data_IF_323239812451
#
_entry.id   IF_323239812451
#
_cell.length_a   1.000
_cell.length_b   1.000
_cell.length_c   1.000
_cell.angle_alpha   90.00
_cell.angle_beta   90.00
_cell.angle_gamma   90.00
#
_symmetry.space_group_name_H-M   'P 1'
#
loop_
_entity.id
_entity.type
_entity.pdbx_description
1 polymer ?
#
# COMPACT_ATOMS: atom_id res chain seq x y z
N UNK A 1 -14.76 -6.50 15.13
CA UNK A 1 -13.40 -6.37 14.10
C UNK A 1 -13.25 -7.51 13.88
N UNK A 2 -13.39 -7.51 12.31
CA UNK A 2 -12.92 -9.09 11.65
C UNK A 2 -12.28 -10.33 12.28
N UNK A 3 -11.62 -11.13 12.19
CA UNK A 3 -10.66 -12.11 12.18
C UNK A 3 -9.98 -12.68 11.61
N UNK A 4 -8.88 -12.42 11.11
CA UNK A 4 -8.16 -13.05 9.95
C UNK A 4 -8.52 -14.26 9.42
N UNK A 5 -8.78 -14.08 8.23
CA UNK A 5 -8.92 -16.21 7.77
C UNK A 5 -7.83 -16.81 7.84
N UNK A 6 -6.62 -16.47 8.10
CA UNK A 6 -5.04 -17.08 7.87
C UNK A 6 -4.40 -17.12 9.35
N UNK A 7 -5.30 -16.53 10.44
CA UNK A 7 -4.66 -16.82 11.45
C UNK A 7 -5.26 -16.91 12.79
N UNK A 8 -6.60 -16.87 12.41
CA UNK A 8 -7.62 -16.26 13.55
C UNK A 8 -7.76 -15.47 14.57
N UNK A 9 -6.59 -14.18 14.62
CA UNK A 9 -6.45 -13.02 15.48
C UNK A 9 -6.93 -12.13 14.78
N UNK A 10 -7.87 -11.17 16.25
CA UNK A 10 -8.47 -9.94 15.70
C UNK A 10 -8.01 -8.64 15.08
N UNK A 11 -8.60 -7.95 13.98
CA UNK A 11 -7.60 -6.97 13.26
C UNK A 11 -8.80 -5.96 12.86
N UNK A 12 -8.30 -5.14 13.19
CA UNK A 12 -9.01 -3.61 12.65
C UNK A 12 -8.07 -3.09 11.74
N UNK A 13 -7.46 -3.26 11.30
CA UNK A 13 -6.60 -2.95 10.10
C UNK A 13 -5.71 -3.58 9.24
N UNK A 14 -5.62 -3.17 8.31
CA UNK A 14 -4.65 -4.10 6.86
C UNK A 14 -3.60 -2.85 6.12
N UNK A 15 -2.36 -3.72 6.69
CA UNK A 15 -1.05 -2.87 5.91
C UNK A 15 -1.67 -2.94 4.27
N UNK A 16 -1.58 -1.64 3.65
CA UNK A 16 -1.77 -1.63 2.24
C UNK A 16 -0.43 -1.42 1.68
N UNK A 17 0.21 -2.27 0.48
CA UNK A 17 1.70 -2.40 0.24
C UNK A 17 1.09 -2.02 -1.62
N UNK A 18 1.30 -0.49 -2.32
CA UNK A 18 1.03 -0.31 -3.34
C UNK A 18 2.14 0.10 -4.23
N UNK A 19 2.58 -0.22 -5.64
CA UNK A 19 3.62 0.46 -6.11
C UNK A 19 2.98 1.81 -6.70
N UNK A 20 3.60 2.49 -6.29
CA UNK A 20 3.51 3.88 -6.84
C UNK A 20 4.42 4.49 -8.05
N UNK A 21 4.52 5.46 -8.93
CA UNK A 21 5.32 5.89 -9.72
C UNK A 21 5.79 7.14 -9.17
N UNK A 22 6.79 7.79 -8.64
CA UNK A 22 7.20 9.08 -8.03
C UNK A 22 8.30 9.74 -9.34
N UNK A 23 8.22 10.82 -9.32
CA UNK A 23 8.80 11.79 -10.15
C UNK A 23 9.38 12.48 -9.36
N UNK A 24 11.07 12.95 -9.58
CA UNK A 24 11.57 13.83 -9.26
C UNK A 24 12.80 14.33 -10.19
N UNK A 25 12.80 15.67 -10.31
CA UNK A 25 13.76 16.41 -10.42
C UNK A 25 15.01 16.19 -10.21
N UNK A 26 16.25 15.56 -10.52
CA UNK A 26 17.15 15.36 -10.43
C UNK A 26 18.35 16.39 -10.84
N UNK A 27 18.60 17.14 -9.94
CA UNK A 27 19.70 18.53 -10.68
C UNK A 27 21.01 18.24 -9.90
N UNK A 28 22.09 18.72 -10.50
CA UNK A 28 23.68 19.30 -9.74
C UNK A 28 23.35 20.17 -9.24
N UNK A 29 23.69 20.98 -8.09
CA UNK A 29 23.87 22.10 -7.84
C UNK A 29 25.59 22.46 -7.84
N UNK A 30 25.67 24.08 -8.29
CA UNK A 30 27.33 24.13 -8.19
C UNK A 30 28.16 24.13 -7.41
N UNK A 31 27.55 23.35 -6.51
CA UNK A 31 28.66 23.27 -5.16
C UNK A 31 28.96 21.88 -5.45
N UNK A 32 28.14 21.11 -6.37
CA UNK A 32 28.69 19.66 -6.77
C UNK A 32 27.71 18.69 -6.45
N UNK A 33 26.77 18.74 -5.29
CA UNK A 33 25.72 18.33 -4.72
C UNK A 33 24.14 17.53 -5.14
N UNK A 34 23.98 16.60 -5.13
CA UNK A 34 22.59 16.34 -5.77
C UNK A 34 21.49 17.18 -5.04
N UNK A 35 20.16 17.55 -6.10
CA UNK A 35 19.16 18.38 -5.40
C UNK A 35 17.93 17.56 -5.84
N UNK A 36 17.36 16.82 -5.21
CA UNK A 36 16.00 16.33 -5.77
C UNK A 36 14.58 17.23 -5.21
N UNK A 37 14.05 17.45 -6.44
CA UNK A 37 13.10 18.53 -6.23
C UNK A 37 11.33 17.34 -6.48
N UNK A 38 10.37 17.20 -5.57
CA UNK A 38 9.12 16.00 -5.98
C UNK A 38 8.25 16.98 -7.08
N UNK A 39 8.13 15.89 -8.15
CA UNK A 39 7.23 16.73 -8.78
C UNK A 39 5.88 16.05 -8.78
N UNK A 40 5.74 14.72 -8.92
CA UNK A 40 4.54 14.05 -8.45
C UNK A 40 4.28 12.40 -8.15
N UNK A 41 3.65 12.33 -7.27
CA UNK A 41 3.79 10.39 -6.66
C UNK A 41 1.93 10.07 -7.12
N UNK A 42 1.40 10.72 -8.49
CA UNK A 42 -0.49 10.80 -8.30
C UNK A 42 -0.37 9.02 -8.88
N UNK A 43 0.67 8.27 -9.72
CA UNK A 43 0.45 7.39 -10.55
C UNK A 43 0.60 5.94 -9.96
N UNK A 44 -0.41 5.02 -9.95
CA UNK A 44 -0.07 3.65 -9.24
C UNK A 44 0.66 2.87 -10.86
N UNK A 45 1.30 2.06 -10.55
CA UNK A 45 2.62 1.62 -11.79
C UNK A 45 1.03 0.61 -11.83
N UNK A 46 0.94 0.98 -13.42
CA UNK A 46 -0.02 0.05 -14.30
C UNK A 46 0.12 -1.30 -14.04
N UNK A 47 -0.72 -2.43 -13.82
CA UNK A 47 -0.48 -3.93 -13.91
C UNK A 47 0.11 -4.52 -12.85
N UNK A 48 0.86 -3.35 -11.32
CA UNK A 48 1.13 -4.01 -10.35
C UNK A 48 -0.35 -3.96 -8.94
N UNK A 49 -0.86 -4.79 -8.81
CA UNK A 49 -1.86 -4.95 -7.89
C UNK A 49 -1.85 -4.47 -6.34
N UNK A 50 -2.26 -3.36 -5.49
CA UNK A 50 -2.43 -3.56 -4.41
C UNK A 50 -2.80 -4.52 -3.96
N UNK A 51 -2.07 -4.77 -2.66
CA UNK A 51 -1.95 -5.86 -1.34
C UNK A 51 -2.04 -5.74 -0.27
N UNK A 52 -3.20 -5.99 0.37
CA UNK A 52 -3.91 -5.54 1.71
C UNK A 52 -3.48 -7.02 2.81
N UNK A 53 -2.61 -6.64 3.25
CA UNK A 53 -2.00 -7.58 3.98
C UNK A 53 -2.43 -7.57 5.57
N UNK A 54 -2.67 -8.81 6.47
CA UNK A 54 -2.69 -8.82 7.85
C UNK A 54 -1.71 -8.63 8.68
N UNK A 55 -2.08 -7.50 9.80
CA UNK A 55 -0.50 -6.37 10.38
C UNK A 55 -0.40 -8.14 11.65
N UNK A 56 -1.07 -9.12 11.61
CA UNK A 56 -0.54 -10.39 12.52
C UNK A 56 0.48 -11.19 12.16
N UNK A 57 0.33 -11.79 10.52
CA UNK A 57 0.48 -12.83 10.21
C UNK A 57 1.51 -12.60 8.82
N UNK A 58 1.29 -11.54 8.01
CA UNK A 58 2.14 -11.15 7.30
C UNK A 58 1.45 -11.16 6.09
N UNK A 59 0.35 -12.16 6.00
CA UNK A 59 -0.28 -12.80 4.57
C UNK A 59 -1.19 -11.99 3.97
N UNK A 60 -0.95 -11.83 1.99
CA UNK A 60 -1.83 -11.32 1.70
C UNK A 60 -3.73 -11.70 1.43
N UNK A 61 -4.46 -10.69 2.57
CA UNK A 61 -5.74 -11.57 2.32
C UNK A 61 -6.60 -10.75 0.89
N UNK A 62 -6.19 -9.43 0.54
CA UNK A 62 -7.03 -8.99 -0.97
C UNK A 62 -5.82 -8.64 -1.15
N UNK A 63 -6.27 -7.89 -2.79
CA UNK A 63 -5.72 -7.28 -3.74
C UNK A 63 -6.35 -6.06 -4.23
N UNK A 64 -8.14 -6.15 -3.58
CA UNK A 64 -8.84 -4.97 -3.85
C UNK A 64 -9.30 -4.11 -3.08
N UNK A 65 -9.74 -2.78 -3.04
CA UNK A 65 -9.71 -2.07 -1.94
C UNK A 65 -11.24 -1.90 -1.50
N UNK A 66 -12.34 -2.25 -2.65
CA UNK A 66 -13.47 -2.52 -2.43
C UNK A 66 -13.79 -3.77 -1.25
N UNK A 67 -13.07 -4.77 -1.52
CA UNK A 67 -12.80 -5.83 -1.10
C UNK A 67 -12.27 -5.92 0.34
N UNK A 68 -10.74 -5.47 0.55
CA UNK A 68 -10.28 -5.08 1.97
C UNK A 68 -10.86 -4.06 2.71
N UNK A 69 -11.62 -3.19 2.30
CA UNK A 69 -12.62 -2.27 3.09
C UNK A 69 -13.80 -3.18 3.53
N UNK A 70 -14.42 -3.83 2.68
CA UNK A 70 -15.87 -4.39 3.17
C UNK A 70 -15.80 -5.17 4.10
N UNK A 71 -14.29 -6.29 4.13
CA UNK A 71 -13.38 -7.13 5.37
C UNK A 71 -13.66 -6.15 6.40
N UNK A 72 -13.33 -4.65 6.67
CA UNK A 72 -12.96 -4.36 7.85
C UNK A 72 -14.31 -3.50 8.32
N UNK A 73 -15.71 -3.54 7.29
CA UNK A 73 -16.76 -3.32 7.77
C UNK A 73 -17.42 -4.36 8.34
N UNK A 74 -17.00 -5.42 7.85
CA UNK A 74 -17.71 -6.76 8.47
C UNK A 74 -18.73 -7.02 7.60
N UNK A 75 -18.40 -6.87 6.49
CA UNK A 75 -20.12 -6.70 5.22
C UNK A 75 -19.28 -8.19 4.60
N UNK A 76 -18.20 -8.90 4.34
CA UNK A 76 -16.98 -10.19 4.13
C UNK A 76 -16.87 -10.76 4.96
N UNK A 77 -16.99 -11.71 5.51
CA UNK A 77 -15.53 -12.52 6.40
C UNK A 77 -14.39 -13.54 5.69
#
# INVERSE_FOLDING_TARGET
MPKCPKCGKEIDYLWNYLAVWEEYKLTIGRDGYEQYEFIDDSAPVDGIDNEYVCPECHKVLFTDDEDAINFLKGNIK
#
